data_IF_015403806495
#
_entry.id   IF_015403806495
#
_cell.length_a   1.000
_cell.length_b   1.000
_cell.length_c   1.000
_cell.angle_alpha   90.00
_cell.angle_beta   90.00
_cell.angle_gamma   90.00
#
_symmetry.space_group_name_H-M   'P 1'
#
loop_
_entity.id
_entity.type
_entity.pdbx_description
1 polymer ?
#
# COMPACT_ATOMS: atom_id res chain seq x y z
N UNK A 1 4.95 27.65 -14.47
CA UNK A 1 6.27 27.34 -15.44
C UNK A 1 7.28 26.32 -14.15
N UNK A 2 7.20 24.77 -13.75
CA UNK A 2 8.25 23.77 -13.09
C UNK A 2 8.33 22.68 -14.15
N UNK A 3 9.04 22.77 -15.11
CA UNK A 3 9.25 21.75 -15.96
C UNK A 3 9.01 20.23 -15.05
N UNK A 4 8.40 19.23 -15.07
CA UNK A 4 8.93 18.09 -15.71
C UNK A 4 7.81 17.26 -15.46
N UNK A 5 7.11 17.10 -16.60
CA UNK A 5 6.03 15.94 -17.10
C UNK A 5 7.04 14.43 -17.06
N UNK A 6 7.83 14.65 -16.05
CA UNK A 6 8.47 12.71 -15.49
C UNK A 6 7.41 12.61 -14.87
N UNK A 7 6.47 12.16 -15.90
CA UNK A 7 5.15 10.77 -15.17
C UNK A 7 4.76 10.72 -13.71
N UNK A 8 4.06 11.61 -13.26
CA UNK A 8 2.85 10.66 -12.09
C UNK A 8 3.20 9.40 -12.13
N UNK A 9 2.78 8.90 -12.97
CA UNK A 9 2.58 7.56 -13.15
C UNK A 9 4.01 6.66 -13.15
N UNK A 10 5.09 7.15 -13.40
CA UNK A 10 6.59 6.72 -13.16
C UNK A 10 7.05 6.69 -11.53
N UNK A 11 6.38 8.08 -11.10
CA UNK A 11 6.38 8.19 -9.67
C UNK A 11 5.49 7.25 -8.58
N UNK A 12 4.19 7.13 -8.74
CA UNK A 12 3.27 6.24 -8.60
C UNK A 12 3.59 4.70 -8.55
N UNK A 13 4.16 4.20 -10.05
CA UNK A 13 4.83 2.91 -10.08
C UNK A 13 6.27 2.90 -9.41
N UNK A 14 7.23 4.06 -9.13
CA UNK A 14 8.06 3.51 -8.21
C UNK A 14 7.79 3.71 -6.88
N UNK A 15 6.94 4.00 -6.11
CA UNK A 15 6.37 3.86 -4.75
C UNK A 15 5.85 2.87 -4.71
N UNK A 16 4.82 2.01 -5.84
CA UNK A 16 3.79 0.92 -5.85
C UNK A 16 5.06 -0.69 -5.48
N UNK A 17 6.27 -0.48 -6.41
CA UNK A 17 7.12 -0.89 -6.65
C UNK A 17 8.05 -1.23 -5.13
N UNK A 18 8.20 0.35 -4.69
CA UNK A 18 9.21 -0.18 -3.00
C UNK A 18 8.05 -0.38 -2.35
N UNK A 19 7.12 -0.24 -1.81
CA UNK A 19 5.93 -1.26 -1.47
C UNK A 19 5.74 -2.68 -0.95
N UNK A 20 5.34 -2.78 -2.72
CA UNK A 20 5.42 -4.23 -2.76
C UNK A 20 6.93 -4.68 -2.33
N UNK A 21 7.99 -4.48 -2.65
CA UNK A 21 9.24 -4.89 -2.45
C UNK A 21 9.38 -4.85 -0.52
N UNK A 22 9.54 -4.08 -0.08
CA UNK A 22 9.87 -3.59 1.50
C UNK A 22 9.35 -3.57 2.50
N UNK A 23 7.32 -3.80 2.17
CA UNK A 23 6.69 -3.73 3.22
C UNK A 23 6.52 -5.47 4.19
N UNK A 24 7.29 -5.43 5.19
CA UNK A 24 7.10 -6.79 6.18
C UNK A 24 5.71 -6.99 6.60
N UNK A 25 4.82 -6.15 7.39
CA UNK A 25 3.58 -6.06 8.10
C UNK A 25 2.42 -6.02 7.32
N UNK A 26 2.87 -6.53 6.05
CA UNK A 26 1.45 -6.70 5.05
C UNK A 26 0.10 -6.81 5.67
N UNK A 27 0.25 -8.29 7.14
CA UNK A 27 -1.22 -9.00 7.15
C UNK A 27 -1.55 -7.73 8.69
N UNK A 28 -0.61 -7.63 9.36
CA UNK A 28 -0.99 -6.27 10.14
C UNK A 28 -1.96 -4.94 9.79
N UNK A 29 -1.55 -4.72 8.71
CA UNK A 29 -2.38 -3.62 7.91
C UNK A 29 -3.79 -3.79 7.22
N UNK A 30 -3.70 -5.05 6.73
CA UNK A 30 -4.67 -5.45 6.04
C UNK A 30 -5.91 -6.41 7.01
N UNK A 31 -5.77 -6.24 8.26
CA UNK A 31 -6.43 -6.53 9.05
C UNK A 31 -7.42 -5.58 10.15
N UNK A 32 -5.86 -4.52 9.78
CA UNK A 32 -6.66 -2.93 10.37
C UNK A 32 -7.59 -2.20 9.49
N UNK A 33 -7.62 -2.53 8.30
CA UNK A 33 -7.85 -2.43 7.08
C UNK A 33 -9.58 -3.17 6.99
N UNK A 34 -9.32 -4.03 7.42
CA UNK A 34 -10.39 -4.81 7.43
C UNK A 34 -11.59 -4.68 8.92
N UNK A 35 -11.08 -4.65 9.84
CA UNK A 35 -11.68 -4.06 11.18
C UNK A 35 -12.23 -2.86 10.99
N UNK A 36 -11.49 -1.84 10.34
CA UNK A 36 -12.43 -0.35 9.57
C UNK A 36 -13.11 -0.30 8.97
N UNK A 37 -13.18 -1.55 8.47
CA UNK A 37 -14.66 -1.20 7.23
C UNK A 37 -14.12 -1.23 5.83
N UNK A 38 -12.89 -0.94 5.69
CA UNK A 38 -12.19 -0.45 4.28
C UNK A 38 -11.68 -1.64 3.35
N UNK A 39 -11.81 -3.16 3.72
CA UNK A 39 -11.50 -4.54 2.99
C UNK A 39 -12.77 -5.09 3.34
N UNK A 40 -12.93 -5.73 1.95
CA UNK A 40 -13.89 -6.68 1.91
C UNK A 40 -13.48 -8.31 2.23
N UNK A 41 -14.43 -9.19 2.63
CA UNK A 41 -14.12 -10.39 2.98
C UNK A 41 -13.64 -11.09 1.83
N UNK A 42 -13.82 -11.12 0.81
CA UNK A 42 -13.29 -11.88 -0.74
C UNK A 42 -11.53 -11.11 -0.74
N UNK A 43 -11.71 -9.80 -1.05
CA UNK A 43 -10.20 -9.35 -1.24
C UNK A 43 -9.55 -9.61 0.41
N UNK A 44 -9.57 -9.58 1.45
CA UNK A 44 -8.81 -10.33 2.42
C UNK A 44 -8.64 -12.15 2.58
N UNK A 45 -9.56 -12.19 2.35
CA UNK A 45 -9.28 -14.23 1.89
C UNK A 45 -8.34 -13.99 0.58
N UNK A 46 -8.52 -13.44 -0.63
CA UNK A 46 -7.21 -13.39 -1.01
C UNK A 46 -6.11 -13.36 -0.82
N UNK A 47 -5.78 -12.03 -0.45
CA UNK A 47 -4.59 -11.37 0.24
C UNK A 47 -4.27 -12.12 1.07
N UNK A 48 -4.67 -12.93 2.55
CA UNK A 48 -4.45 -13.48 3.04
C UNK A 48 -3.88 -14.93 2.98
N UNK A 49 -4.10 -15.83 1.89
CA UNK A 49 -3.81 -16.82 1.06
C UNK A 49 -2.73 -16.29 0.62
N UNK A 50 -2.15 -15.47 0.00
CA UNK A 50 -0.72 -15.36 -0.81
C UNK A 50 0.26 -15.81 -0.24
N UNK A 51 0.92 -16.60 -0.55
CA UNK A 51 2.29 -17.19 -0.34
C UNK A 51 3.46 -16.20 0.53
N UNK A 52 4.01 -15.06 0.23
CA UNK A 52 4.81 -14.06 0.31
C UNK A 52 4.03 -12.68 0.50
N UNK A 53 4.96 -11.82 1.69
CA UNK A 53 4.59 -10.39 1.29
C UNK A 53 4.45 -9.68 0.35
N UNK A 54 5.38 -10.08 -0.73
CA UNK A 54 5.58 -9.04 -1.75
C UNK A 54 3.83 -9.47 -2.60
N UNK A 55 3.59 -10.81 -3.11
CA UNK A 55 2.03 -11.61 -3.52
C UNK A 55 0.91 -10.84 -2.46
N UNK A 56 0.76 -10.86 -1.19
CA UNK A 56 -0.22 -10.05 -0.38
C UNK A 56 -0.11 -8.56 -0.92
N UNK A 57 1.17 -7.89 -0.93
CA UNK A 57 1.04 -6.14 -0.89
C UNK A 57 0.50 -6.06 -2.51
N UNK A 58 0.72 -6.79 -3.41
CA UNK A 58 0.42 -7.26 -4.94
C UNK A 58 -0.99 -6.96 -5.01
N UNK A 59 -1.64 -7.80 -4.20
CA UNK A 59 -3.31 -8.31 -4.03
C UNK A 59 -3.59 -6.95 -2.96
N UNK A 60 -3.58 -6.43 -1.98
CA UNK A 60 -3.42 -5.30 -2.01
C UNK A 60 -3.49 -3.70 -2.26
N UNK A 61 -2.65 -3.64 -3.16
CA UNK A 61 -2.74 -2.39 -4.15
C UNK A 61 -3.66 -2.84 -5.15
N UNK A 62 -4.29 -3.41 -5.56
CA UNK A 62 -5.44 -3.72 -6.27
C UNK A 62 -6.32 -3.27 -5.71
N UNK A 63 -6.83 -3.39 -4.20
CA UNK A 63 -8.26 -2.89 -3.49
C UNK A 63 -7.28 -1.46 -3.01
N UNK A 64 -6.08 -0.72 -3.25
CA UNK A 64 -5.65 0.25 -2.90
C UNK A 64 -6.28 0.99 -4.48
N UNK A 65 -5.88 0.84 -5.41
CA UNK A 65 -6.79 0.91 -6.82
C UNK A 65 -8.17 1.66 -6.66
N UNK A 66 -9.02 0.64 -6.52
CA UNK A 66 -10.40 0.35 -6.30
C UNK A 66 -10.89 1.05 -5.38
N UNK A 67 -10.51 1.02 -4.20
CA UNK A 67 -10.92 1.75 -3.14
C UNK A 67 -10.69 3.12 -2.78
N UNK A 68 -10.63 3.84 -3.89
CA UNK A 68 -10.52 5.37 -3.71
C UNK A 68 -9.89 6.12 -3.07
N UNK A 69 -9.73 6.96 -2.39
CA UNK A 69 -8.98 8.61 -1.78
C UNK A 69 -8.44 7.94 0.02
N UNK A 70 -9.96 7.43 0.47
CA UNK A 70 -10.45 7.08 1.67
C UNK A 70 -9.04 5.51 2.37
N UNK A 71 -9.16 4.77 1.42
CA UNK A 71 -8.98 3.12 1.71
C UNK A 71 -7.21 3.35 1.71
N UNK A 72 -6.65 4.58 0.90
CA UNK A 72 -5.24 5.12 1.10
C UNK A 72 -4.76 5.59 1.97
N UNK A 73 -5.67 6.63 2.36
CA UNK A 73 -5.43 7.47 3.28
C UNK A 73 -5.10 6.26 4.95
N UNK A 74 -6.41 5.51 5.11
CA UNK A 74 -6.19 4.41 5.84
C UNK A 74 -4.83 3.64 5.55
N UNK A 75 -4.76 3.03 4.77
CA UNK A 75 -3.42 2.45 4.49
C UNK A 75 -2.07 3.06 4.60
N UNK A 76 -1.68 4.34 4.29
CA UNK A 76 -0.68 5.37 4.90
C UNK A 76 -0.33 5.39 6.27
N UNK A 77 -2.01 5.46 6.91
CA UNK A 77 -1.66 5.56 8.15
C UNK A 77 -1.41 4.37 9.33
N UNK A 78 -2.16 3.61 8.37
CA UNK A 78 -1.70 2.08 9.10
C UNK A 78 0.36 1.97 8.57
N UNK A 79 0.80 2.30 7.59
CA UNK A 79 1.73 1.63 6.99
C UNK A 79 2.72 2.91 8.53
N UNK A 80 2.48 4.33 8.42
CA UNK A 80 3.04 5.20 8.91
C UNK A 80 3.19 4.40 10.99
N UNK A 81 2.28 3.90 11.22
CA UNK A 81 1.96 3.14 12.66
C UNK A 81 2.80 1.72 12.92
N UNK A 82 2.96 0.63 11.94
CA UNK A 82 3.50 -0.30 11.91
C UNK A 82 5.04 -0.62 11.41
N UNK A 83 5.47 0.89 10.16
CA UNK A 83 6.90 0.74 9.76
C UNK A 83 6.59 2.39 8.91
N UNK A 84 6.81 2.97 10.64
CA UNK A 84 7.63 4.51 10.46
C UNK A 84 9.10 4.55 9.44
N UNK A 85 9.61 3.70 9.90
CA UNK A 85 10.84 3.73 8.71
C UNK A 85 11.01 3.39 7.25
N UNK A 86 10.26 2.53 7.08
CA UNK A 86 9.77 2.58 5.50
C UNK A 86 8.84 4.26 5.28
N UNK A 87 7.80 3.86 5.97
CA UNK A 87 6.87 5.16 5.81
C UNK A 87 7.83 6.56 5.13
N UNK A 88 8.71 7.01 6.09
CA UNK A 88 9.91 8.01 6.23
C UNK A 88 11.36 7.58 5.03
N UNK A 89 11.21 6.79 4.60
CA UNK A 89 11.92 6.50 3.46
C UNK A 89 11.31 6.47 2.06
N UNK A 90 9.53 6.35 1.99
CA UNK A 90 8.91 6.75 0.96
C UNK A 90 8.71 8.18 0.66
N UNK A 91 8.84 9.25 1.81
CA UNK A 91 8.54 10.31 1.65
C UNK A 91 9.94 11.02 1.77
N UNK A 92 10.97 10.15 1.51
CA UNK A 92 12.53 10.76 1.00
C UNK A 92 12.74 10.15 -0.59
N UNK A 93 11.75 9.64 -1.27
CA UNK A 93 12.35 9.22 -3.19
C UNK A 93 12.02 11.03 -3.67
N UNK A 94 13.34 11.37 -3.92
CA UNK A 94 13.71 12.62 -5.07
C UNK A 94 12.56 12.73 -5.66
#
# INVERSE_FOLDING_TARGET
NFEKFGSKTVLKLKQSVILVIRVKMVMPIVDELRSGGMLEWEPYCKIRAADTNQKKMRELYEVLHSGGDKVKSAFYSQLEMQEPCLFRDLGKAP
#
